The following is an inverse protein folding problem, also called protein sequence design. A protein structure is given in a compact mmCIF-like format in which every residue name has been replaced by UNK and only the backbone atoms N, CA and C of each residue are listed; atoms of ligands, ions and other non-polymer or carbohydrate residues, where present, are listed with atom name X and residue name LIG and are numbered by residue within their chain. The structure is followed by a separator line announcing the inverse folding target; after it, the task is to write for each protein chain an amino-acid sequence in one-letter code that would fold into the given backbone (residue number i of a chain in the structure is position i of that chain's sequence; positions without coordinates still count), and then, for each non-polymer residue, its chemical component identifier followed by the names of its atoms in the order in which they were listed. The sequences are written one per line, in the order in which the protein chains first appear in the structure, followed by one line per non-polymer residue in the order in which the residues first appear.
data_IF_032317866480
#
_entry.id   IF_032317866480
#
_cell.length_a   1.000
_cell.length_b   1.000
_cell.length_c   1.000
_cell.angle_alpha   90.00
_cell.angle_beta   90.00
_cell.angle_gamma   90.00
#
_symmetry.space_group_name_H-M   'P 1'
#
loop_
_entity.id
_entity.type
_entity.pdbx_description
1 polymer ?
#
# COMPACT_ATOMS: atom_id res chain seq x y z
N UNK A 1 -5.96 11.40 33.00
CA UNK A 1 -4.43 11.05 32.71
C UNK A 1 -4.61 9.23 31.90
N UNK A 2 -5.04 8.68 32.83
CA UNK A 2 -5.31 7.13 32.60
C UNK A 2 -6.75 6.93 31.19
N UNK A 3 -7.40 7.53 31.25
CA UNK A 3 -8.49 8.07 29.86
C UNK A 3 -7.89 8.55 28.62
N UNK A 4 -6.52 9.49 28.88
CA UNK A 4 -5.77 9.77 28.27
C UNK A 4 -4.98 9.05 27.01
N UNK A 5 -4.23 7.99 28.03
CA UNK A 5 -3.96 7.16 27.72
C UNK A 5 -4.31 6.14 27.42
N UNK A 6 -5.19 5.29 27.13
CA UNK A 6 -6.14 4.68 27.13
C UNK A 6 -7.07 5.58 25.32
N UNK A 7 -7.28 6.63 25.13
CA UNK A 7 -7.71 7.25 23.87
C UNK A 7 -6.48 6.88 23.02
N UNK A 8 -5.23 7.27 23.71
CA UNK A 8 -3.88 7.60 22.79
C UNK A 8 -3.45 5.87 22.13
N UNK A 9 -3.56 5.03 22.99
CA UNK A 9 -3.66 3.60 22.76
C UNK A 9 -4.46 3.12 20.98
N UNK A 10 -5.81 3.16 21.90
CA UNK A 10 -7.24 2.88 20.34
C UNK A 10 -6.83 3.80 19.62
N UNK A 11 -6.29 4.67 19.38
CA UNK A 11 -5.91 5.82 17.98
C UNK A 11 -4.90 5.68 17.53
N UNK A 12 -3.69 4.44 17.94
CA UNK A 12 -2.26 4.29 17.66
C UNK A 12 -2.85 3.02 17.24
N UNK A 13 -3.62 2.14 17.91
CA UNK A 13 -4.07 0.23 17.41
C UNK A 13 -5.36 0.72 15.99
N UNK A 14 -6.29 1.67 15.60
CA UNK A 14 -6.74 2.03 15.02
C UNK A 14 -5.82 2.43 13.61
N UNK A 15 -4.71 3.40 13.87
CA UNK A 15 -3.78 3.71 12.49
C UNK A 15 -3.06 2.57 12.16
N UNK A 16 -2.18 1.64 13.06
CA UNK A 16 -1.65 0.50 12.81
C UNK A 16 -2.58 -0.23 11.71
N UNK A 17 -3.55 -0.76 12.16
CA UNK A 17 -4.93 -1.43 11.42
C UNK A 17 -4.83 -1.04 10.73
N UNK A 18 -5.47 -0.01 10.48
CA UNK A 18 -5.22 0.82 9.15
C UNK A 18 -4.49 0.63 7.98
N UNK A 19 -2.73 1.19 8.64
CA UNK A 19 -1.82 1.14 7.70
C UNK A 19 -1.73 -0.54 7.38
N UNK A 20 -1.63 -1.43 7.94
CA UNK A 20 -1.40 -3.19 7.37
C UNK A 20 -2.01 -3.36 6.15
N UNK A 21 -3.62 -3.06 6.51
CA UNK A 21 -4.86 -3.63 5.75
C UNK A 21 -4.25 -2.48 4.16
N UNK A 22 -4.66 -1.18 3.85
CA UNK A 22 -4.41 -0.62 3.27
C UNK A 22 -2.97 -0.38 2.36
N UNK A 23 -1.30 -1.23 3.32
CA UNK A 23 -0.66 -1.81 2.34
C UNK A 23 -0.76 -2.98 2.01
N UNK A 24 -1.30 -4.01 2.46
CA UNK A 24 -1.95 -5.33 2.03
C UNK A 24 -2.81 -5.21 0.42
N UNK A 25 -3.63 -4.28 0.64
CA UNK A 25 -3.89 -3.84 -0.71
C UNK A 25 -3.27 -3.24 -1.83
N UNK A 26 -2.56 -2.28 -1.28
CA UNK A 26 -1.88 -1.89 -2.12
C UNK A 26 -0.58 -2.82 -2.97
N UNK A 27 -0.26 -3.96 -2.00
CA UNK A 27 0.43 -4.73 -2.41
C UNK A 27 -0.09 -5.69 -3.46
N UNK A 28 -1.61 -6.03 -3.03
CA UNK A 28 -2.79 -6.84 -3.50
C UNK A 28 -2.77 -6.48 -5.19
N UNK A 29 -2.95 -5.23 -5.43
CA UNK A 29 -3.52 -4.12 -6.52
C UNK A 29 -2.56 -3.63 -7.45
N UNK A 30 -1.27 -3.61 -6.71
CA UNK A 30 0.28 -3.09 -7.54
C UNK A 30 1.19 -3.52 -7.93
N UNK A 31 2.11 -3.70 -8.47
CA UNK A 31 3.52 -4.05 -8.77
C UNK A 31 4.23 -3.10 -9.61
N UNK A 32 5.63 -3.23 -8.76
CA UNK A 32 6.30 -2.23 -9.71
C UNK A 32 7.15 -2.74 -10.73
N UNK A 33 7.36 -2.27 -12.16
CA UNK A 33 7.66 -2.53 -13.29
C UNK A 33 9.36 -2.68 -13.09
N UNK A 34 9.96 -4.03 -13.70
CA UNK A 34 11.31 -4.03 -13.48
C UNK A 34 11.90 -3.56 -14.53
N UNK A 35 11.85 -2.66 -15.58
CA UNK A 35 12.21 -1.91 -16.59
C UNK A 35 12.76 -0.73 -15.90
N UNK A 36 11.38 0.53 -15.48
CA UNK A 36 11.50 1.37 -14.96
C UNK A 36 11.13 2.20 -13.31
N UNK A 37 11.08 1.42 -12.75
CA UNK A 37 10.19 1.23 -11.44
C UNK A 37 9.35 1.88 -11.36
N UNK A 38 8.69 2.31 -12.03
CA UNK A 38 7.15 2.97 -12.05
C UNK A 38 5.72 1.86 -11.58
N UNK A 39 5.11 2.47 -10.64
CA UNK A 39 4.31 1.76 -9.49
C UNK A 39 2.92 1.98 -11.05
N UNK A 40 2.41 -0.07 -11.21
CA UNK A 40 1.54 0.05 -11.91
C UNK A 40 0.41 -0.72 -11.16
N UNK A 41 -0.88 -0.86 -12.06
CA UNK A 41 -1.74 -1.94 -11.43
C UNK A 41 -1.46 -3.18 -12.45
N UNK A 42 -1.64 -3.97 -11.23
CA UNK A 42 -1.26 -5.06 -11.79
C UNK A 42 -2.24 -5.91 -12.64
N UNK A 43 -3.52 -5.12 -12.95
CA UNK A 43 -4.20 -5.65 -14.35
C UNK A 43 -3.77 -5.15 -15.31
N UNK A 44 -2.84 -4.16 -15.47
CA UNK A 44 -1.69 -3.84 -16.67
C UNK A 44 -1.16 -4.91 -17.03
N UNK A 45 -0.75 -5.67 -18.33
CA UNK A 45 0.08 -6.21 -19.01
C UNK A 45 1.27 -5.19 -19.14
N UNK A 46 1.15 -3.90 -19.94
CA UNK A 46 2.13 -3.14 -20.32
C UNK A 46 2.19 -1.97 -19.01
N UNK A 47 3.81 -1.44 -18.92
CA UNK A 47 4.09 -0.18 -18.30
C UNK A 47 3.51 1.01 -18.89
N UNK A 48 2.63 1.54 -17.81
CA UNK A 48 2.51 2.73 -18.59
C UNK A 48 3.31 3.67 -18.58
N UNK A 49 4.51 4.05 -17.92
CA UNK A 49 5.59 4.98 -18.23
C UNK A 49 6.43 4.61 -19.48
N UNK A 50 7.07 2.97 -19.41
CA UNK A 50 8.03 2.79 -20.53
C UNK A 50 7.85 1.73 -21.03
N UNK A 51 6.49 1.44 -21.48
CA UNK A 51 5.53 0.04 -22.24
C UNK A 51 6.34 -1.19 -22.27
N UNK A 52 7.21 -1.40 -21.28
CA UNK A 52 7.61 -3.00 -21.46
C UNK A 52 6.80 -3.54 -20.69
N UNK A 53 7.07 -5.15 -20.99
CA UNK A 53 5.60 -5.96 -20.21
C UNK A 53 5.88 -5.98 -18.55
N UNK A 54 4.64 -5.99 -17.77
CA UNK A 54 4.70 -5.83 -16.59
C UNK A 54 4.57 -8.06 -16.14
N UNK A 55 4.28 -8.77 -16.95
CA UNK A 55 4.49 -10.02 -16.66
C UNK A 55 5.30 -11.15 -17.03
#
# INVERSE_FOLDING_TARGET
MKDTLLSIAILVCILAASAIITNWFAKAMYLRCNGCGTLNAKRRSQCRACGKDLR
#
